data_IF_874856566779
#
_entry.id   IF_874856566779
#
_cell.length_a   1.000
_cell.length_b   1.000
_cell.length_c   1.000
_cell.angle_alpha   90.00
_cell.angle_beta   90.00
_cell.angle_gamma   90.00
#
_symmetry.space_group_name_H-M   'P 1'
#
loop_
_entity.id
_entity.type
_entity.pdbx_description
1 polymer ?
#
# COMPACT_ATOMS: atom_id res chain seq x y z
N UNK A 1 -38.19 -25.82 11.77
CA UNK A 1 -37.10 -25.34 11.40
C UNK A 1 -37.11 -24.66 10.17
N UNK A 2 -36.80 -23.24 10.21
CA UNK A 2 -37.39 -22.52 9.17
C UNK A 2 -36.38 -22.60 8.08
N UNK A 3 -36.60 -23.08 6.60
CA UNK A 3 -35.43 -22.73 5.67
C UNK A 3 -34.75 -21.32 5.86
N UNK A 4 -35.12 -20.34 6.01
CA UNK A 4 -34.52 -19.08 6.19
C UNK A 4 -33.12 -19.35 7.33
N UNK A 5 -33.91 -19.82 8.19
CA UNK A 5 -32.86 -20.02 9.44
C UNK A 5 -31.17 -20.82 8.99
N UNK A 6 -31.89 -21.80 8.26
CA UNK A 6 -30.83 -23.39 8.07
C UNK A 6 -29.90 -22.67 6.98
N UNK A 7 -30.31 -21.55 6.27
CA UNK A 7 -29.60 -20.80 5.13
C UNK A 7 -29.12 -19.91 5.73
N UNK A 8 -29.17 -19.03 6.46
CA UNK A 8 -28.31 -18.09 7.48
C UNK A 8 -27.39 -18.96 7.83
N UNK A 9 -27.59 -20.03 8.66
CA UNK A 9 -26.65 -20.50 9.78
C UNK A 9 -25.64 -21.32 8.52
N UNK A 10 -25.77 -22.23 7.22
CA UNK A 10 -24.91 -22.30 6.42
C UNK A 10 -24.02 -21.26 5.75
N UNK A 11 -24.68 -19.85 5.48
CA UNK A 11 -24.16 -18.40 5.06
C UNK A 11 -23.20 -18.60 6.43
N UNK A 12 -23.77 -18.04 7.58
CA UNK A 12 -22.36 -17.60 8.77
C UNK A 12 -21.36 -18.49 8.94
N UNK A 13 -22.13 -20.34 8.77
CA UNK A 13 -20.67 -21.13 9.05
C UNK A 13 -19.83 -20.98 7.60
N UNK A 14 -19.77 -20.70 6.72
CA UNK A 14 -19.11 -20.77 5.18
C UNK A 14 -18.39 -19.02 5.51
N UNK A 15 -19.36 -18.20 5.58
CA UNK A 15 -17.94 -16.72 5.91
C UNK A 15 -17.79 -17.15 7.27
N UNK A 16 -17.25 -17.84 8.30
CA UNK A 16 -16.70 -18.49 9.69
C UNK A 16 -15.67 -19.31 9.38
N UNK A 17 -15.94 -20.17 8.08
CA UNK A 17 -14.93 -20.73 7.91
C UNK A 17 -13.55 -20.43 7.08
N UNK A 18 -14.54 -19.21 5.82
CA UNK A 18 -13.57 -18.27 5.79
C UNK A 18 -12.43 -17.19 6.15
N UNK A 19 -13.48 -16.70 7.14
CA UNK A 19 -12.60 -15.98 8.56
C UNK A 19 -11.77 -16.61 9.16
N UNK A 20 -11.68 -17.87 9.30
CA UNK A 20 -10.56 -18.82 9.58
C UNK A 20 -9.43 -18.67 9.29
N UNK A 21 -9.72 -19.06 8.29
CA UNK A 21 -8.88 -18.86 6.63
C UNK A 21 -8.04 -17.72 6.92
N UNK A 22 -8.22 -16.71 7.30
CA UNK A 22 -7.98 -15.25 7.07
C UNK A 22 -7.22 -15.17 8.76
N UNK A 23 -7.87 -15.96 9.74
CA UNK A 23 -7.12 -15.68 11.27
C UNK A 23 -6.00 -15.56 11.29
N UNK A 24 -4.91 -16.18 10.70
CA UNK A 24 -3.28 -15.83 10.37
C UNK A 24 -2.83 -14.40 10.15
N UNK A 25 -3.97 -13.76 9.19
CA UNK A 25 -3.60 -12.57 8.31
C UNK A 25 -4.35 -11.24 9.21
N UNK A 26 -5.64 -12.07 10.06
CA UNK A 26 -5.99 -10.53 10.98
C UNK A 26 -5.30 -9.94 11.33
N UNK A 27 -3.99 -9.61 12.36
CA UNK A 27 -3.01 -9.28 12.25
C UNK A 27 -2.58 -7.92 11.71
N UNK A 28 -2.45 -8.60 10.37
CA UNK A 28 -1.61 -8.15 8.69
C UNK A 28 -2.71 -7.02 8.20
N UNK A 29 -3.90 -7.39 8.05
CA UNK A 29 -4.50 -6.76 7.73
C UNK A 29 -5.43 -5.48 8.30
N UNK A 30 -5.31 -5.53 10.07
CA UNK A 30 -5.14 -4.36 10.47
C UNK A 30 -4.21 -3.63 10.47
N UNK A 31 -3.23 -4.23 10.73
CA UNK A 31 -1.70 -3.05 10.08
C UNK A 31 -2.14 -1.92 8.96
N UNK A 32 -2.29 -2.76 7.92
CA UNK A 32 -2.41 -2.31 6.74
C UNK A 32 -3.56 -1.34 6.61
N UNK A 33 -4.75 -1.75 7.48
CA UNK A 33 -5.63 -0.94 7.60
C UNK A 33 -5.55 0.59 7.85
N UNK A 34 -4.74 0.07 9.15
CA UNK A 34 -3.59 1.78 9.80
C UNK A 34 -3.12 2.55 8.69
N UNK A 35 -1.99 1.45 8.00
CA UNK A 35 -1.40 2.20 7.02
C UNK A 35 -1.86 2.86 5.92
N UNK A 36 -2.79 2.36 5.12
CA UNK A 36 -3.73 2.79 4.18
C UNK A 36 -4.27 3.84 4.57
N UNK A 37 -5.43 3.86 5.84
CA UNK A 37 -5.97 5.04 6.29
C UNK A 37 -5.05 6.20 7.02
N UNK A 38 -4.02 6.15 7.78
CA UNK A 38 -3.38 7.48 7.60
C UNK A 38 -2.68 7.59 6.17
N UNK A 39 -2.07 6.89 5.00
CA UNK A 39 -1.72 7.18 3.75
C UNK A 39 -2.76 8.06 3.62
N UNK A 40 -4.10 7.89 3.48
CA UNK A 40 -5.31 8.17 2.74
C UNK A 40 -5.47 9.66 3.24
N UNK A 41 -5.46 10.02 4.99
CA UNK A 41 -5.42 11.12 5.93
C UNK A 41 -4.48 12.22 5.05
N UNK A 42 -2.89 11.58 5.15
CA UNK A 42 -2.14 12.31 4.54
C UNK A 42 -2.02 13.01 3.19
N UNK A 43 -2.69 12.18 2.58
CA UNK A 43 -2.77 12.36 1.55
C UNK A 43 -4.13 13.93 1.02
N UNK A 44 -5.13 13.16 1.21
CA UNK A 44 -6.07 14.43 1.70
C UNK A 44 -5.79 15.62 2.26
N UNK A 45 -4.91 15.51 3.40
CA UNK A 45 -4.40 17.06 4.16
C UNK A 45 -3.64 17.56 3.19
N UNK A 46 -2.60 16.79 2.28
CA UNK A 46 -1.36 17.63 1.53
C UNK A 46 -2.53 18.16 0.23
N UNK A 47 -3.54 17.49 -0.63
CA UNK A 47 -4.24 18.31 -1.46
C UNK A 47 -5.01 19.53 -0.95
N UNK A 48 -6.18 19.38 0.08
CA UNK A 48 -6.74 20.44 0.69
C UNK A 48 -5.40 21.38 0.65
N UNK A 49 -4.06 21.44 1.33
CA UNK A 49 -3.57 22.56 1.86
C UNK A 49 -2.91 23.36 0.23
N UNK A 50 -2.83 22.58 -0.82
CA UNK A 50 -2.46 22.99 -2.19
C UNK A 50 -3.69 23.56 -2.67
N UNK A 51 -4.46 23.26 -2.74
CA UNK A 51 -5.78 24.02 -3.07
C UNK A 51 -6.39 23.04 -4.03
N UNK A 52 -6.16 21.74 -3.69
CA UNK A 52 -7.21 20.70 -4.47
C UNK A 52 -8.24 20.47 -3.71
N UNK A 53 -9.70 20.31 -4.73
CA UNK A 53 -10.57 20.14 -4.19
C UNK A 53 -10.83 18.66 -3.82
N UNK A 54 -12.14 18.43 -2.84
CA UNK A 54 -11.52 17.11 -3.03
C UNK A 54 -12.68 16.33 -3.63
N UNK A 55 -12.11 15.24 -4.21
CA UNK A 55 -12.44 14.35 -4.97
C UNK A 55 -12.69 13.11 -4.19
N UNK A 56 -13.92 12.91 -4.73
CA UNK A 56 -14.28 11.33 -4.70
C UNK A 56 -13.90 10.08 -5.53
N UNK A 57 -13.49 10.43 -6.65
CA UNK A 57 -12.44 9.57 -7.71
C UNK A 57 -11.15 9.02 -6.63
N UNK A 58 -10.60 10.05 -6.04
CA UNK A 58 -8.91 9.70 -5.06
C UNK A 58 -9.39 8.78 -3.74
N UNK A 59 -10.65 9.35 -2.93
CA UNK A 59 -10.92 8.33 -2.29
C UNK A 59 -11.08 6.77 -2.91
N UNK A 60 -11.86 6.62 -3.65
CA UNK A 60 -11.65 5.33 -4.27
C UNK A 60 -10.55 4.47 -4.16
N UNK A 61 -9.28 5.38 -4.98
CA UNK A 61 -8.06 5.03 -4.97
C UNK A 61 -7.78 4.00 -3.81
N UNK A 62 -7.53 4.43 -2.57
CA UNK A 62 -7.86 3.80 -1.58
C UNK A 62 -8.48 2.67 -0.86
N UNK A 63 -9.80 2.27 -1.66
CA UNK A 63 -10.66 1.38 -1.41
C UNK A 63 -9.90 0.09 -2.95
N UNK A 64 -9.35 0.60 -3.59
CA UNK A 64 -8.94 -0.30 -4.49
C UNK A 64 -7.72 -1.04 -4.01
N UNK A 65 -6.45 -0.12 -3.83
CA UNK A 65 -5.46 -0.69 -3.19
C UNK A 65 -5.72 -1.43 -2.08
N UNK A 66 -6.87 -1.08 -0.99
CA UNK A 66 -6.70 -2.19 0.16
C UNK A 66 -7.47 -3.31 -0.16
N UNK A 67 -8.68 -3.40 -1.33
CA UNK A 67 -9.37 -4.41 -2.17
C UNK A 67 -8.15 -5.36 -2.79
N UNK A 68 -7.25 -5.06 -3.59
CA UNK A 68 -6.42 -5.61 -4.24
C UNK A 68 -5.47 -6.17 -3.66
N UNK A 69 -4.83 -5.69 -2.18
CA UNK A 69 -3.89 -6.26 -1.09
C UNK A 69 -4.75 -7.35 -0.28
N UNK A 70 -5.55 -7.21 -0.03
CA UNK A 70 -6.54 -8.46 0.40
C UNK A 70 -6.96 -9.09 -0.62
N UNK A 71 -7.31 -9.76 -1.64
CA UNK A 71 -7.15 -10.20 -2.34
C UNK A 71 -6.30 -11.09 -2.90
N UNK A 72 -4.85 -10.49 -2.81
CA UNK A 72 -3.34 -11.37 -3.37
C UNK A 72 -2.79 -11.81 -2.13
N UNK A 73 -3.67 -11.26 -0.64
CA UNK A 73 -2.73 -11.92 0.63
C UNK A 73 -3.71 -13.34 0.76
N UNK A 74 -4.80 -13.23 0.54
CA UNK A 74 -6.13 -14.11 0.33
C UNK A 74 -5.38 -15.35 -0.69
N UNK A 75 -5.22 -15.03 -1.86
CA UNK A 75 -4.58 -15.95 -2.84
C UNK A 75 -3.28 -16.82 -2.34
N UNK A 76 -2.48 -15.97 -2.07
CA UNK A 76 -1.48 -16.82 -1.06
C UNK A 76 -1.53 -17.71 0.08
N UNK A 77 -2.89 -17.03 0.85
CA UNK A 77 -2.79 -18.39 1.80
C UNK A 77 -3.39 -19.45 0.84
N UNK A 78 -4.77 -19.41 -0.26
CA UNK A 78 -5.52 -20.05 -0.34
C UNK A 78 -4.16 -21.56 -1.14
N UNK A 79 -3.36 -20.58 -1.66
CA UNK A 79 -2.47 -21.74 -2.80
C UNK A 79 -1.82 -22.49 -1.76
N UNK A 80 -1.05 -21.25 -0.48
CA UNK A 80 -0.47 -22.15 0.63
C UNK A 80 -0.71 -23.08 1.24
N UNK A 81 -2.31 -23.40 1.39
CA UNK A 81 -3.46 -24.37 2.21
C UNK A 81 -3.23 -25.39 0.94
N UNK A 82 -3.31 -25.11 -0.01
CA UNK A 82 -3.29 -26.36 -1.30
C UNK A 82 -2.02 -27.16 -1.48
N UNK A 83 -1.14 -26.16 -1.22
CA UNK A 83 0.36 -26.75 -1.12
C UNK A 83 0.96 -27.30 0.63
N UNK A 84 0.48 -27.63 1.34
CA UNK A 84 0.44 -28.00 2.40
C UNK A 84 1.71 -27.46 3.14
N UNK A 85 2.09 -25.97 3.06
CA UNK A 85 3.18 -24.97 3.41
C UNK A 85 3.19 -23.66 3.72
N UNK A 86 1.81 -24.19 5.14
CA UNK A 86 1.11 -23.23 5.64
C UNK A 86 1.76 -21.94 6.68
N UNK A 87 3.12 -22.09 7.27
CA UNK A 87 4.18 -21.08 7.44
C UNK A 87 4.88 -20.64 6.87
N UNK A 88 5.11 -21.40 5.71
CA UNK A 88 6.26 -20.67 4.73
C UNK A 88 5.22 -19.80 3.86
N UNK A 89 3.81 -19.80 3.61
CA UNK A 89 3.31 -18.37 3.41
C UNK A 89 2.80 -17.52 4.43
N UNK A 90 2.81 -17.72 5.37
CA UNK A 90 2.60 -16.64 6.25
C UNK A 90 4.02 -15.98 6.27
N UNK A 91 5.00 -16.25 6.40
CA UNK A 91 6.26 -15.73 6.17
C UNK A 91 6.26 -14.88 4.35
N UNK A 92 5.82 -15.32 3.45
CA UNK A 92 5.74 -14.56 2.36
C UNK A 92 4.48 -13.23 2.27
N UNK A 93 3.26 -13.59 3.20
CA UNK A 93 2.30 -12.48 3.39
C UNK A 93 3.04 -11.27 4.53
N UNK A 94 3.97 -11.55 5.27
CA UNK A 94 4.83 -10.86 6.31
C UNK A 94 5.62 -9.95 5.43
N UNK A 95 6.63 -10.31 4.64
CA UNK A 95 7.13 -9.67 3.61
C UNK A 95 6.70 -8.56 2.59
N UNK A 96 5.68 -9.26 1.78
CA UNK A 96 4.70 -8.75 1.34
C UNK A 96 3.84 -7.35 2.03
N UNK A 97 3.48 -7.50 3.27
CA UNK A 97 2.95 -6.58 4.39
C UNK A 97 4.65 -5.61 4.42
N UNK A 98 5.57 -5.93 4.52
CA UNK A 98 6.56 -5.13 4.79
C UNK A 98 6.92 -4.28 3.51
N UNK A 99 6.57 -5.06 2.74
CA UNK A 99 6.64 -4.10 1.47
C UNK A 99 6.07 -2.78 0.96
N UNK A 100 4.89 -3.31 1.51
CA UNK A 100 3.45 -2.64 1.68
C UNK A 100 3.48 -1.65 2.06
N UNK A 101 4.29 -1.62 3.56
CA UNK A 101 4.24 -0.70 4.56
C UNK A 101 5.74 0.05 4.20
N UNK A 102 6.42 -0.35 3.74
CA UNK A 102 7.82 0.64 3.54
C UNK A 102 7.16 1.70 2.12
N UNK A 103 6.34 0.97 0.93
CA UNK A 103 6.37 1.95 0.13
C UNK A 103 4.90 2.92 0.26
N UNK A 104 3.69 2.98 1.08
CA UNK A 104 3.07 3.69 1.82
C UNK A 104 3.65 4.54 2.85
N UNK A 105 4.58 3.95 3.69
CA UNK A 105 5.57 5.37 4.78
C UNK A 105 5.94 6.45 3.76
N UNK A 106 6.90 5.83 2.67
CA UNK A 106 7.55 7.02 1.84
C UNK A 106 6.43 8.09 0.83
N UNK A 107 5.15 7.26 0.61
CA UNK A 107 4.11 8.28 0.73
C UNK A 107 3.88 9.38 1.38
N UNK A 108 3.48 8.42 2.78
CA UNK A 108 3.25 9.35 3.79
C UNK A 108 4.18 10.31 4.08
N UNK A 109 5.46 10.54 4.61
CA UNK A 109 6.45 11.08 4.42
C UNK A 109 6.58 12.20 3.38
N UNK A 110 6.49 12.08 2.06
CA UNK A 110 5.84 13.00 0.92
C UNK A 110 5.16 13.89 1.45
N UNK A 111 3.79 13.45 1.78
CA UNK A 111 2.56 13.63 1.68
C UNK A 111 2.99 14.86 3.30
N UNK A 112 3.58 14.16 4.06
CA UNK A 112 4.04 15.26 5.64
C UNK A 112 4.83 16.39 5.20
N UNK A 113 5.61 16.10 4.06
CA UNK A 113 7.06 17.17 3.74
C UNK A 113 5.69 18.38 3.42
N UNK A 114 5.00 18.15 2.34
CA UNK A 114 4.14 18.60 1.67
C UNK A 114 3.02 19.51 2.43
N UNK A 115 2.59 19.13 3.90
CA UNK A 115 1.74 19.71 4.69
C UNK A 115 2.95 20.71 5.07
N UNK A 116 4.19 20.70 5.40
CA UNK A 116 5.27 21.91 6.04
C UNK A 116 5.26 22.89 5.54
N UNK A 117 5.46 23.63 6.26
CA UNK A 117 5.77 25.63 5.50
C UNK A 117 7.75 25.15 5.20
N UNK A 118 7.96 25.31 3.64
CA UNK A 118 9.36 25.21 3.18
C UNK A 118 10.37 26.12 3.95
N UNK A 119 11.37 25.14 3.94
CA UNK A 119 12.36 25.70 4.50
C UNK A 119 13.00 25.73 6.27
N UNK A 120 11.66 25.17 7.28
CA UNK A 120 11.17 24.80 8.53
C UNK A 120 12.14 23.95 8.81
N UNK A 121 12.61 23.91 10.05
CA UNK A 121 13.45 22.61 10.10
C UNK A 121 12.62 21.49 10.84
N UNK A 122 11.74 21.32 10.59
CA UNK A 122 10.47 20.11 10.37
C UNK A 122 10.65 19.90 9.41
N UNK A 123 10.24 20.79 7.93
CA UNK A 123 9.95 20.74 6.71
C UNK A 123 11.54 19.78 6.03
N UNK A 124 12.58 20.05 6.56
CA UNK A 124 14.02 19.46 6.38
C UNK A 124 13.94 18.12 6.66
N UNK A 125 13.54 17.74 8.17
CA UNK A 125 13.65 16.59 9.20
C UNK A 125 12.31 15.41 7.83
N UNK A 126 11.70 16.02 7.47
CA UNK A 126 10.62 15.26 6.81
C UNK A 126 11.14 14.74 5.63
N UNK A 127 12.06 15.69 4.85
CA UNK A 127 13.42 15.59 3.51
C UNK A 127 14.16 14.33 3.80
N UNK A 128 14.44 14.97 5.39
CA UNK A 128 15.71 13.61 5.10
C UNK A 128 15.04 12.16 5.39
N UNK A 129 13.84 12.39 5.79
CA UNK A 129 13.00 10.59 6.77
C UNK A 129 12.98 10.29 4.98
N UNK A 130 12.18 11.09 4.46
CA UNK A 130 11.90 11.10 2.87
C UNK A 130 13.04 10.40 1.95
N UNK A 131 14.48 11.08 2.14
CA UNK A 131 15.36 10.38 1.80
C UNK A 131 16.04 9.43 1.89
N UNK A 132 16.03 8.85 3.39
CA UNK A 132 16.68 7.63 3.62
C UNK A 132 15.93 6.40 3.36
N UNK A 133 14.16 6.73 3.38
CA UNK A 133 13.34 5.72 2.72
C UNK A 133 13.21 5.33 1.86
N UNK A 134 13.35 6.37 0.41
CA UNK A 134 13.53 6.27 -0.72
C UNK A 134 14.62 5.16 -0.98
N UNK A 135 15.36 5.11 -0.53
CA UNK A 135 16.90 4.80 -0.41
C UNK A 135 17.91 5.52 -1.60
N UNK A 136 17.50 6.81 -1.71
CA UNK A 136 18.09 7.94 -2.52
C UNK A 136 19.36 7.97 -2.58
N UNK A 137 20.13 6.98 -0.99
CA UNK A 137 21.45 7.18 -1.57
C UNK A 137 21.93 5.95 -2.38
N UNK A 138 21.69 5.05 -3.02
CA UNK A 138 21.98 4.55 -3.76
C UNK A 138 21.38 4.42 -5.15
N UNK A 139 20.06 5.65 -5.47
CA UNK A 139 20.59 6.36 -6.75
C UNK A 139 21.85 7.01 -7.18
N UNK A 140 22.55 7.33 -6.10
CA UNK A 140 23.66 8.28 -6.43
C UNK A 140 24.91 7.26 -6.25
N UNK A 141 24.74 5.77 -6.50
CA UNK A 141 26.06 4.81 -6.98
C UNK A 141 25.84 4.50 -8.46
N UNK A 142 27.01 5.25 -8.97
CA UNK A 142 27.36 5.73 -10.31
C UNK A 142 26.65 4.16 -11.49
N UNK A 143 26.90 3.37 -10.69
CA UNK A 143 26.82 1.72 -12.04
C UNK A 143 25.22 1.71 -11.97
N UNK A 144 24.28 2.06 -10.76
CA UNK A 144 22.91 1.64 -11.26
C UNK A 144 22.37 2.87 -12.08
N UNK A 145 22.33 4.06 -12.44
CA UNK A 145 22.44 4.89 -13.20
C UNK A 145 22.21 4.67 -14.59
N UNK A 146 23.57 3.71 -15.13
CA UNK A 146 23.77 3.01 -15.78
C UNK A 146 22.83 1.96 -16.61
N UNK A 147 22.85 1.59 -15.37
CA UNK A 147 22.32 -0.24 -15.57
C UNK A 147 20.37 -0.10 -16.12
N UNK A 148 19.91 1.28 -15.18
CA UNK A 148 18.68 1.41 -15.74
C UNK A 148 18.47 2.24 -17.05
N UNK A 149 19.67 2.80 -17.39
CA UNK A 149 19.59 3.45 -18.94
C UNK A 149 19.78 2.59 -20.42
N UNK A 150 20.45 1.13 -19.78
CA UNK A 150 20.36 0.43 -20.27
C UNK A 150 18.65 -0.78 -20.73
N UNK A 151 18.49 -0.84 -19.63
CA UNK A 151 16.80 -1.55 -19.69
C UNK A 151 15.78 -0.70 -20.33
N UNK A 152 15.86 -0.33 -21.41
CA UNK A 152 14.33 0.46 -22.20
C UNK A 152 12.84 -0.49 -21.58
N UNK A 153 12.52 0.56 -21.10
CA UNK A 153 10.90 0.54 -21.01
C UNK A 153 10.99 1.76 -21.67
N UNK A 154 9.85 2.16 -22.91
CA UNK A 154 9.96 2.72 -24.10
C UNK A 154 9.12 4.34 -22.75
N UNK A 155 10.04 4.95 -22.40
CA UNK A 155 9.62 6.92 -22.19
C UNK A 155 9.54 7.03 -23.47
N UNK A 156 7.85 7.28 -24.08
CA UNK A 156 7.01 7.94 -24.75
C UNK A 156 7.42 9.62 -24.38
N UNK A 157 8.41 9.93 -25.29
CA UNK A 157 8.86 11.70 -24.75
C UNK A 157 7.94 12.62 -25.66
N UNK A 158 6.95 12.52 -25.27
CA UNK A 158 6.08 13.22 -26.05
C UNK A 158 5.40 14.71 -24.63
N UNK A 159 6.16 15.43 -24.54
CA UNK A 159 5.75 16.35 -23.97
C UNK A 159 5.77 17.79 -24.80
N UNK A 160 4.59 18.74 -25.07
CA UNK A 160 4.80 19.81 -25.70
C UNK A 160 5.91 20.45 -25.31
N UNK A 161 6.82 21.33 -26.37
CA UNK A 161 7.46 22.18 -25.87
C UNK A 161 6.51 23.86 -25.98
N UNK A 162 7.15 24.05 -24.93
CA UNK A 162 6.63 25.54 -25.09
C UNK A 162 7.71 26.47 -25.26
N UNK A 163 7.87 27.54 -26.37
CA UNK A 163 8.66 28.34 -25.95
C UNK A 163 8.74 29.68 -25.29
#
# INVERSE_FOLDING_TARGET
MNYLEQFKYVMCSVISGMLSLFFPIRDFMYAMLIVFGVNYIFGLVAGLKHGEDWNLKKSMVFFYHCCLFFVMSASIFITGYFLHAGEETLGVVKALCGVAIWFYSTNIVRNWRMMLIENTTMWKVAGFVYYVLTLKAIDKVPFLSEYLKSSHVDVDDDKPKFD
#
